data_IF_637609391925
#
_entry.id   IF_637609391925
#
_cell.length_a   1.000
_cell.length_b   1.000
_cell.length_c   1.000
_cell.angle_alpha   90.00
_cell.angle_beta   90.00
_cell.angle_gamma   90.00
#
_symmetry.space_group_name_H-M   'P 1'
#
loop_
_entity.id
_entity.type
_entity.pdbx_description
1 polymer ?
#
# COMPACT_ATOMS: atom_id res chain seq x y z
N UNK A 1 -25.33 30.80 -6.88
CA UNK A 1 -25.59 29.37 -7.75
C UNK A 1 -24.47 28.74 -6.64
N UNK A 2 -24.79 27.46 -5.83
CA UNK A 2 -24.42 26.96 -4.86
C UNK A 2 -23.32 26.71 -5.40
N UNK A 3 -21.83 26.89 -4.69
CA UNK A 3 -20.59 25.52 -5.01
C UNK A 3 -20.50 24.27 -3.48
N UNK A 4 -20.82 23.72 -4.33
CA UNK A 4 -20.79 22.66 -3.01
C UNK A 4 -20.10 22.74 -2.09
N UNK A 5 -20.43 22.64 -0.52
CA UNK A 5 -19.32 22.77 -0.01
C UNK A 5 -18.86 21.07 0.77
N UNK A 6 -19.88 20.33 0.04
CA UNK A 6 -19.72 18.86 0.52
C UNK A 6 -18.52 18.02 -1.06
N UNK A 7 -17.61 18.93 -1.63
CA UNK A 7 -16.17 18.67 -2.37
C UNK A 7 -15.20 17.64 -1.13
N UNK A 8 -15.34 16.71 -0.40
CA UNK A 8 -15.03 15.49 -0.21
C UNK A 8 -14.65 14.91 -1.38
N UNK A 9 -13.70 14.85 -2.09
CA UNK A 9 -13.09 13.88 -3.68
C UNK A 9 -11.89 13.94 -2.60
N UNK A 10 -12.24 12.56 -1.57
CA UNK A 10 -11.05 11.73 -1.54
C UNK A 10 -10.90 10.85 -2.74
N UNK A 11 -9.86 11.88 -3.08
CA UNK A 11 -8.87 10.92 -4.22
C UNK A 11 -9.01 9.75 -3.93
N UNK A 12 -9.78 8.80 -4.72
CA UNK A 12 -10.02 7.15 -4.54
C UNK A 12 -9.09 7.29 -5.76
N UNK A 13 -8.09 5.94 -5.47
CA UNK A 13 -6.98 5.63 -6.11
C UNK A 13 -7.63 5.34 -7.86
N UNK A 14 -7.17 6.28 -8.51
CA UNK A 14 -7.53 6.27 -9.82
C UNK A 14 -7.43 4.95 -10.95
N UNK A 15 -7.13 3.97 -10.05
CA UNK A 15 -6.82 2.64 -10.54
C UNK A 15 -7.15 1.60 -9.60
N UNK A 16 -7.35 0.35 -10.10
CA UNK A 16 -7.27 -1.17 -9.48
C UNK A 16 -6.06 -1.54 -8.66
N UNK A 17 -4.82 -0.79 -9.66
CA UNK A 17 -3.40 -1.09 -9.36
C UNK A 17 -3.28 0.06 -7.93
N UNK A 18 -3.63 0.70 -8.23
CA UNK A 18 -3.14 1.97 -7.24
C UNK A 18 -3.72 1.95 -5.68
N UNK A 19 -5.13 0.71 -5.83
CA UNK A 19 -6.19 0.51 -5.32
C UNK A 19 -5.06 -0.28 -3.97
N UNK A 20 -4.66 -1.43 -5.13
CA UNK A 20 -4.10 -2.78 -4.59
C UNK A 20 -2.70 -2.51 -4.14
N UNK A 21 -1.56 -1.34 -4.62
CA UNK A 21 -0.77 -0.70 -3.83
C UNK A 21 -0.56 0.21 -2.56
N UNK A 22 -1.90 0.53 -2.17
CA UNK A 22 -2.84 1.40 -0.99
C UNK A 22 -2.75 0.38 -0.14
N UNK A 23 -3.32 -0.50 -0.41
CA UNK A 23 -4.02 -1.51 0.31
C UNK A 23 -2.21 -2.51 0.72
N UNK A 24 -1.65 -2.77 -0.32
CA UNK A 24 -0.55 -3.91 -0.10
C UNK A 24 0.83 -2.77 1.05
N UNK A 25 0.55 -1.66 0.79
CA UNK A 25 1.51 -0.67 1.65
C UNK A 25 1.26 -0.94 3.08
N UNK A 26 -0.46 -0.52 3.09
CA UNK A 26 -1.14 -0.63 4.47
C UNK A 26 -0.54 -1.98 5.05
N UNK A 27 -1.12 -2.90 4.83
CA UNK A 27 -0.81 -3.95 5.47
C UNK A 27 1.07 -3.97 5.85
N UNK A 28 1.74 -3.75 5.18
CA UNK A 28 2.72 -3.63 5.06
C UNK A 28 3.35 -3.01 6.21
N UNK A 29 2.97 -1.40 6.47
CA UNK A 29 3.01 -0.80 7.34
C UNK A 29 2.00 -1.37 9.08
N UNK A 30 0.97 -1.80 9.18
CA UNK A 30 0.75 -2.23 10.21
C UNK A 30 1.33 -3.99 10.51
N UNK A 31 1.95 -4.52 9.86
CA UNK A 31 2.51 -5.56 9.94
C UNK A 31 3.88 -5.58 10.40
N UNK A 32 4.62 -3.53 10.77
CA UNK A 32 6.24 -3.56 10.46
C UNK A 32 7.26 -3.98 9.43
N UNK A 33 6.44 -4.15 8.10
CA UNK A 33 7.41 -4.51 7.47
C UNK A 33 7.65 -5.99 7.56
N UNK A 34 7.03 -6.91 8.43
CA UNK A 34 7.26 -8.40 8.38
C UNK A 34 6.35 -8.72 6.92
N UNK A 35 7.01 -9.28 5.86
CA UNK A 35 6.71 -9.74 4.70
C UNK A 35 5.72 -10.80 4.86
N UNK A 36 6.16 -11.78 6.00
CA UNK A 36 5.56 -13.11 5.85
C UNK A 36 4.36 -13.21 6.76
N UNK A 37 3.97 -12.05 7.63
CA UNK A 37 3.08 -11.75 8.34
C UNK A 37 1.83 -10.98 7.25
N UNK A 38 2.62 -9.85 6.46
CA UNK A 38 1.77 -9.17 5.09
C UNK A 38 1.10 -10.16 4.60
N UNK A 39 2.10 -11.21 3.76
CA UNK A 39 1.76 -12.21 2.69
C UNK A 39 0.47 -13.21 3.81
N UNK A 40 0.91 -13.43 5.06
CA UNK A 40 -0.50 -14.35 5.22
C UNK A 40 -1.78 -13.55 5.24
N UNK A 41 -2.13 -11.82 5.78
CA UNK A 41 -2.90 -10.95 6.00
C UNK A 41 -3.15 -10.92 4.17
N UNK A 42 -2.82 -10.78 3.04
CA UNK A 42 -2.85 -10.06 1.39
C UNK A 42 -3.49 -11.13 1.09
N UNK A 43 -3.37 -12.90 1.59
CA UNK A 43 -3.50 -14.17 0.69
C UNK A 43 -2.86 -14.30 -0.36
N UNK A 44 -1.40 -13.85 -0.18
CA UNK A 44 -0.41 -13.81 -1.07
C UNK A 44 0.86 -14.54 -0.32
N UNK A 45 1.41 -15.64 -1.88
CA UNK A 45 2.48 -15.25 -1.68
C UNK A 45 3.54 -14.59 -1.93
N UNK A 46 4.84 -15.54 -0.87
CA UNK A 46 5.98 -14.24 -0.83
C UNK A 46 6.78 -14.08 -2.68
N UNK A 47 6.69 -14.66 -3.50
CA UNK A 47 6.83 -14.34 -4.65
C UNK A 47 5.74 -13.47 -5.64
N UNK A 48 4.49 -13.12 -5.34
CA UNK A 48 3.38 -12.26 -5.77
C UNK A 48 3.98 -11.19 -5.02
N UNK A 49 4.02 -10.97 -3.81
CA UNK A 49 3.99 -9.91 -2.98
C UNK A 49 5.65 -8.92 -3.92
N UNK A 50 6.69 -9.79 -3.56
CA UNK A 50 7.58 -9.08 -4.40
C UNK A 50 7.87 -8.79 -6.16
N UNK A 51 7.02 -9.48 -6.72
CA UNK A 51 6.40 -8.94 -8.00
C UNK A 51 5.75 -7.69 -8.03
N UNK A 52 5.18 -7.83 -7.42
CA UNK A 52 3.59 -6.66 -6.78
C UNK A 52 4.67 -5.11 -6.29
N UNK A 53 5.44 -5.46 -5.33
CA UNK A 53 6.46 -4.54 -4.76
C UNK A 53 7.49 -3.70 -6.00
N UNK A 54 7.78 -4.64 -7.11
CA UNK A 54 8.51 -4.07 -7.63
C UNK A 54 7.95 -3.73 -9.05
N UNK A 55 6.99 -4.03 -9.28
CA UNK A 55 5.97 -3.27 -10.12
C UNK A 55 5.55 -1.75 -9.92
N UNK A 56 5.69 -1.95 -8.60
CA UNK A 56 5.05 -0.42 -7.74
C UNK A 56 6.47 0.78 -7.51
N UNK A 57 7.32 -0.24 -7.76
CA UNK A 57 8.98 0.68 -7.29
C UNK A 57 9.06 0.64 -6.49
N UNK A 58 8.45 0.01 -4.86
CA UNK A 58 8.33 -0.13 -3.65
C UNK A 58 10.13 -0.77 -3.25
N UNK A 59 10.48 -0.06 -2.61
CA UNK A 59 11.78 -0.91 -2.20
C UNK A 59 12.09 -1.16 -0.54
N UNK A 60 11.62 -1.99 -0.36
CA UNK A 60 11.71 -2.50 1.01
C UNK A 60 12.54 -1.97 2.39
N UNK A 61 13.85 -2.08 1.51
CA UNK A 61 15.28 -1.80 2.78
C UNK A 61 14.77 -0.07 2.50
N UNK A 62 14.51 0.43 2.14
CA UNK A 62 14.28 2.04 2.13
C UNK A 62 13.30 2.68 3.26
N UNK A 63 12.67 2.08 2.73
CA UNK A 63 11.04 2.18 3.79
C UNK A 63 11.26 1.25 5.07
N UNK A 64 11.70 0.81 5.58
CA UNK A 64 12.09 0.12 6.36
C UNK A 64 13.38 1.21 7.72
N UNK A 65 13.78 1.70 6.94
CA UNK A 65 15.05 3.00 7.22
C UNK A 65 14.23 4.09 8.13
N UNK A 66 12.99 4.32 7.39
CA UNK A 66 12.24 5.48 7.46
C UNK A 66 10.94 5.40 8.44
N UNK A 67 10.72 4.33 9.17
CA UNK A 67 10.35 4.52 10.26
C UNK A 67 10.60 5.26 11.40
N UNK A 68 10.14 6.05 12.05
CA UNK A 68 10.30 6.38 13.34
C UNK A 68 10.22 5.14 14.43
N UNK A 69 11.18 5.48 15.18
CA UNK A 69 11.45 4.08 16.28
C UNK A 69 10.31 4.27 17.81
#
# INVERSE_FOLDING_TARGET
>A
RYNDPLAFVEEAPGTLADVEKAYILKVLQQTGWNQKKACQILGLSKATLYRRLKKYGIRPRLMMAALPK
#
